data_IF_582256038609
#
_entry.id   IF_582256038609
#
_cell.length_a   1.000
_cell.length_b   1.000
_cell.length_c   1.000
_cell.angle_alpha   90.00
_cell.angle_beta   90.00
_cell.angle_gamma   90.00
#
_symmetry.space_group_name_H-M   'P 1'
#
loop_
_entity.id
_entity.type
_entity.pdbx_description
1 polymer ?
#
# COMPACT_ATOMS: atom_id res chain seq x y z
N UNK A 1 6.31 -0.47 -4.80
CA UNK A 1 5.03 -1.26 -5.09
C UNK A 1 5.53 -2.88 -5.34
N UNK A 2 4.74 -3.13 -4.15
CA UNK A 2 4.96 -4.97 -4.25
C UNK A 2 3.86 -5.71 -4.75
N UNK A 3 3.51 -6.83 -4.71
CA UNK A 3 2.89 -7.82 -5.17
C UNK A 3 1.92 -7.95 -4.18
N UNK A 4 1.99 -7.98 -2.68
CA UNK A 4 1.33 -7.55 -1.46
C UNK A 4 0.24 -6.40 -1.80
N UNK A 5 0.81 -5.13 -2.07
CA UNK A 5 -0.51 -4.19 -2.52
C UNK A 5 -0.97 -4.41 -3.85
N UNK A 6 -0.87 -5.11 -5.16
CA UNK A 6 -1.06 -5.39 -5.80
C UNK A 6 -2.16 -5.87 -5.38
N UNK A 7 -2.06 -7.06 -4.69
CA UNK A 7 -3.66 -8.08 -4.56
C UNK A 7 -4.67 -7.06 -3.55
N UNK A 8 -4.13 -6.19 -2.57
CA UNK A 8 -4.87 -5.43 -1.62
C UNK A 8 -5.42 -4.59 -3.08
N UNK A 9 -5.10 -3.84 -3.59
CA UNK A 9 -5.78 -3.02 -4.81
C UNK A 9 -6.62 -3.62 -5.56
N UNK A 10 -6.47 -4.77 -5.90
CA UNK A 10 -7.54 -5.72 -6.56
C UNK A 10 -8.72 -6.26 -6.17
N UNK A 11 -8.05 -6.30 -4.74
CA UNK A 11 -9.71 -6.66 -3.48
C UNK A 11 -10.76 -5.55 -3.07
N UNK A 12 -9.77 -4.32 -2.81
CA UNK A 12 -10.30 -3.05 -2.45
C UNK A 12 -11.18 -2.73 -3.46
N UNK A 13 -10.45 -2.38 -4.85
CA UNK A 13 -11.29 -2.11 -6.36
C UNK A 13 -12.21 -3.09 -6.46
N UNK A 14 -12.24 -4.64 -6.23
CA UNK A 14 -13.13 -5.14 -6.84
C UNK A 14 -14.54 -5.18 -5.72
N UNK A 15 -14.28 -4.81 -4.07
CA UNK A 15 -14.99 -4.32 -3.74
C UNK A 15 -16.23 -2.93 -3.69
N UNK A 16 -15.36 -2.41 -3.69
CA UNK A 16 -15.65 -0.82 -4.21
C UNK A 16 -16.65 -1.03 -5.49
N UNK A 17 -16.32 -1.77 -6.50
CA UNK A 17 -17.19 -1.56 -7.92
C UNK A 17 -18.50 -3.01 -7.42
N UNK A 18 -18.60 -3.84 -6.76
CA UNK A 18 -19.26 -4.76 -6.40
C UNK A 18 -20.60 -4.54 -5.47
N UNK A 19 -20.47 -3.37 -4.44
CA UNK A 19 -20.79 -2.80 -3.96
C UNK A 19 -21.68 -1.84 -4.00
N UNK A 20 -23.32 -1.70 -4.30
CA UNK A 20 -24.23 -0.93 -4.38
C UNK A 20 -23.95 0.45 -3.96
N UNK A 21 -23.41 0.84 -3.23
CA UNK A 21 -22.40 2.05 -2.86
C UNK A 21 -22.31 3.48 -3.43
N UNK A 22 -22.11 3.19 -4.84
CA UNK A 22 -21.28 4.34 -5.68
C UNK A 22 -22.92 4.65 -6.63
N UNK A 23 -23.20 5.69 -7.16
CA UNK A 23 -23.99 6.17 -7.89
C UNK A 23 -22.92 5.41 -9.61
N UNK A 24 -21.93 5.95 -9.69
CA UNK A 24 -21.36 5.88 -11.23
C UNK A 24 -20.06 5.12 -10.93
N UNK A 25 -19.36 4.13 -11.88
CA UNK A 25 -18.23 3.86 -12.12
C UNK A 25 -16.49 4.92 -11.57
N UNK A 26 -17.13 5.73 -11.84
CA UNK A 26 -15.82 7.17 -11.32
C UNK A 26 -16.14 7.43 -9.56
N UNK A 27 -17.14 7.22 -9.49
CA UNK A 27 -17.19 7.53 -8.17
C UNK A 27 -16.57 6.06 -7.02
N UNK A 28 -16.76 4.89 -7.75
CA UNK A 28 -15.91 3.88 -6.98
C UNK A 28 -14.82 3.80 -7.27
N UNK A 29 -13.98 4.09 -8.43
CA UNK A 29 -12.69 3.98 -8.71
C UNK A 29 -12.05 5.46 -7.94
N UNK A 30 -12.60 6.47 -8.09
CA UNK A 30 -12.07 7.65 -6.95
C UNK A 30 -11.74 7.55 -5.67
N UNK A 31 -12.87 6.95 -5.18
CA UNK A 31 -12.30 6.16 -3.75
C UNK A 31 -11.73 5.44 -3.51
N UNK A 32 -11.41 4.11 -4.14
CA UNK A 32 -10.58 3.18 -4.41
C UNK A 32 -8.77 3.92 -4.31
N UNK A 33 -8.82 5.40 -5.39
CA UNK A 33 -7.44 5.89 -5.47
C UNK A 33 -7.23 6.72 -4.35
N UNK A 34 -8.00 7.27 -3.82
CA UNK A 34 -8.07 7.76 -2.32
C UNK A 34 -7.65 7.13 -1.05
N UNK A 35 -7.80 5.89 -0.95
CA UNK A 35 -7.72 4.82 -0.10
C UNK A 35 -6.10 3.91 -0.63
N UNK A 36 -6.18 3.64 -1.81
CA UNK A 36 -4.91 3.49 -1.98
C UNK A 36 -3.58 4.51 -1.98
N UNK A 37 -3.58 5.38 -1.91
CA UNK A 37 -2.85 7.03 -1.40
C UNK A 37 -2.57 6.52 -0.29
N UNK A 38 -2.94 6.31 0.60
CA UNK A 38 -2.62 6.27 2.08
C UNK A 38 -1.53 5.18 2.46
N UNK A 39 -1.96 3.76 1.80
CA UNK A 39 -1.11 2.96 2.34
C UNK A 39 0.04 2.82 1.61
N UNK A 40 -0.24 2.90 0.16
CA UNK A 40 1.14 3.06 -0.94
C UNK A 40 2.21 3.98 -0.62
N UNK A 41 1.53 5.17 0.58
CA UNK A 41 2.69 6.07 0.83
C UNK A 41 3.09 5.39 2.01
N UNK A 42 2.15 4.95 3.18
CA UNK A 42 3.21 3.49 4.44
C UNK A 42 4.36 3.33 3.70
N UNK A 43 3.61 2.37 2.60
CA UNK A 43 4.52 1.20 1.84
C UNK A 43 5.89 1.89 1.59
N UNK A 44 5.78 3.00 1.03
CA UNK A 44 7.14 3.50 0.33
C UNK A 44 7.74 4.31 1.29
N UNK A 45 7.34 5.21 2.38
CA UNK A 45 8.13 5.58 3.32
C UNK A 45 9.09 4.30 4.28
N UNK A 46 7.97 3.72 4.63
CA UNK A 46 9.00 2.31 5.21
C UNK A 46 10.17 1.35 4.22
N UNK A 47 9.57 1.11 2.84
CA UNK A 47 10.92 0.65 1.57
C UNK A 47 11.81 2.06 1.78
N UNK A 48 11.80 3.21 1.99
CA UNK A 48 12.69 4.06 2.25
C UNK A 48 13.44 4.40 3.20
N UNK A 49 12.82 4.40 4.45
CA UNK A 49 13.51 4.10 5.48
C UNK A 49 14.36 3.06 5.67
N UNK A 50 13.81 1.69 5.36
CA UNK A 50 14.63 0.62 5.26
C UNK A 50 16.16 0.38 5.03
N UNK A 51 15.73 1.12 3.25
CA UNK A 51 16.59 1.25 2.08
C UNK A 51 18.14 2.41 2.94
N UNK A 52 17.55 3.33 3.48
CA UNK A 52 18.26 4.52 3.77
C UNK A 52 19.52 3.20 5.57
N UNK A 53 18.70 2.73 6.68
CA UNK A 53 19.45 1.65 6.87
C UNK A 53 20.10 0.88 6.65
N UNK A 54 19.41 -0.25 5.64
CA UNK A 54 20.42 -1.00 5.03
C UNK A 54 21.58 -0.86 4.52
N UNK A 55 21.98 0.09 4.22
CA UNK A 55 23.03 0.95 3.85
C UNK A 55 24.14 1.67 4.63
N UNK A 56 23.66 1.53 5.96
CA UNK A 56 24.49 1.56 7.25
C UNK A 56 25.76 0.57 7.75
N UNK A 57 26.64 0.82 8.04
CA UNK A 57 27.74 -0.28 7.96
C UNK A 57 27.52 -1.10 9.54
N UNK A 58 26.82 -0.51 10.40
CA UNK A 58 26.12 -1.12 11.70
C UNK A 58 25.11 -1.86 11.27
N UNK A 59 24.32 -2.17 10.07
CA UNK A 59 22.93 -2.33 10.17
C UNK A 59 23.36 -4.28 10.16
N UNK A 60 22.05 -4.56 11.07
CA UNK A 60 21.69 -6.09 10.82
C UNK A 60 20.47 -6.32 11.00
N UNK A 61 20.20 -7.10 10.68
CA UNK A 61 18.53 -7.86 10.45
C UNK A 61 18.45 -8.22 11.58
N UNK A 62 18.91 -8.36 12.93
CA UNK A 62 19.20 -8.84 13.85
C UNK A 62 18.21 -8.14 14.83
N UNK A 63 17.98 -6.66 14.46
CA UNK A 63 17.24 -5.76 14.95
C UNK A 63 16.09 -5.83 14.70
N UNK A 64 15.74 -6.34 13.53
CA UNK A 64 13.87 -6.54 12.78
C UNK A 64 13.14 -7.61 14.13
N UNK A 65 14.08 -8.46 14.65
CA UNK A 65 13.78 -10.15 14.72
C UNK A 65 13.28 -9.51 16.88
N UNK A 66 13.99 -8.55 17.11
CA UNK A 66 14.06 -8.73 19.02
C UNK A 66 12.48 -8.56 19.51
#
# INVERSE_FOLDING_TARGET
MDVNNGCLDALILSEKLTHESYKSLESAIKSYEEEMLIYVREAQLASERNEIDMRKSDFSFQQLIR
#
